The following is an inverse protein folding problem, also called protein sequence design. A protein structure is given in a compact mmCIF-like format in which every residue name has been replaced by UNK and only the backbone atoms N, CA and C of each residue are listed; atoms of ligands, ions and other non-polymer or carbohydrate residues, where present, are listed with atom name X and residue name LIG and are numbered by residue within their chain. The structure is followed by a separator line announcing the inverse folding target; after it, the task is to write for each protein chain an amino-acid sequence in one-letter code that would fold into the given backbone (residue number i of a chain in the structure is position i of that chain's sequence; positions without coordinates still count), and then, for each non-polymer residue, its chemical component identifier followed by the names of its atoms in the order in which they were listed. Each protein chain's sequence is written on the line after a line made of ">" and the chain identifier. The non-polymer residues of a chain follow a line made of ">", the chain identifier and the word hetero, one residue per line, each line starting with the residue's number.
data_IF_688444143153
#
_entry.id   IF_688444143153
#
_cell.length_a   1.000
_cell.length_b   1.000
_cell.length_c   1.000
_cell.angle_alpha   90.00
_cell.angle_beta   90.00
_cell.angle_gamma   90.00
#
_symmetry.space_group_name_H-M   'P 1'
#
loop_
_entity.id
_entity.type
_entity.pdbx_description
1 polymer ?
#
# COMPACT_ATOMS: atom_id res chain seq x y z
N UNK A 1 -25.82 0.09 -30.82
CA UNK A 1 -26.05 0.93 -29.26
C UNK A 1 -26.18 -0.03 -28.31
N UNK A 2 -25.53 0.35 -26.82
CA UNK A 2 -24.89 0.05 -25.88
C UNK A 2 -25.70 -1.92 -25.13
N UNK A 3 -25.07 -2.73 -24.96
CA UNK A 3 -25.35 -4.06 -24.12
C UNK A 3 -24.51 -3.51 -22.81
N UNK A 4 -24.24 -2.74 -21.76
CA UNK A 4 -23.93 -2.74 -20.97
C UNK A 4 -25.61 -2.66 -19.83
N UNK A 5 -24.92 -3.60 -19.20
CA UNK A 5 -26.07 -4.56 -18.06
C UNK A 5 -26.71 -5.55 -19.17
N UNK A 6 -26.02 -6.53 -18.59
CA UNK A 6 -27.07 -7.85 -18.07
C UNK A 6 -25.76 -8.71 -17.40
N UNK A 7 -25.86 -8.87 -16.11
CA UNK A 7 -25.35 -9.48 -15.16
C UNK A 7 -26.63 -10.83 -15.07
N UNK A 8 -26.59 -11.49 -15.42
CA UNK A 8 -27.33 -12.55 -15.19
C UNK A 8 -26.49 -13.90 -14.48
N UNK A 9 -26.91 -13.96 -12.95
CA UNK A 9 -27.13 -15.69 -12.57
C UNK A 9 -25.69 -16.45 -12.13
N UNK A 10 -25.46 -15.56 -11.21
CA UNK A 10 -24.19 -16.33 -10.42
C UNK A 10 -24.97 -16.65 -9.10
N UNK A 11 -24.71 -17.47 -8.07
CA UNK A 11 -25.64 -18.00 -6.97
C UNK A 11 -25.31 -16.78 -6.23
N UNK A 12 -26.62 -16.14 -5.59
CA UNK A 12 -26.81 -15.29 -4.43
C UNK A 12 -26.25 -15.63 -3.13
N UNK A 13 -24.99 -14.86 -3.13
CA UNK A 13 -24.82 -14.49 -1.41
C UNK A 13 -24.92 -12.85 -2.10
N UNK A 14 -25.56 -12.20 -1.20
CA UNK A 14 -26.40 -11.09 -1.26
C UNK A 14 -25.02 -10.12 -1.87
N UNK A 15 -25.40 -9.58 -3.12
CA UNK A 15 -23.90 -9.00 -3.69
C UNK A 15 -24.53 -7.16 -3.24
N UNK A 16 -25.39 -6.90 -2.36
CA UNK A 16 -25.41 -5.95 -1.87
C UNK A 16 -24.56 -6.10 -0.23
N UNK A 17 -24.13 -6.78 -0.01
CA UNK A 17 -23.69 -7.08 1.28
C UNK A 17 -22.15 -7.04 1.12
N UNK A 18 -21.39 -7.76 0.60
CA UNK A 18 -20.05 -8.08 -0.19
C UNK A 18 -19.89 -6.41 -0.58
N UNK A 19 -20.63 -5.59 -1.68
CA UNK A 19 -20.21 -3.98 -1.24
C UNK A 19 -20.07 -3.69 -0.55
N UNK A 20 -21.27 -3.49 0.15
CA UNK A 20 -20.88 -2.57 1.86
C UNK A 20 -19.69 -3.50 2.54
N UNK A 21 -19.35 -3.98 2.61
CA UNK A 21 -18.57 -4.68 3.12
C UNK A 21 -16.92 -4.25 2.66
N UNK A 22 -16.81 -4.13 0.84
CA UNK A 22 -15.31 -3.24 0.40
C UNK A 22 -15.88 -1.71 1.07
N UNK A 23 -16.78 -1.07 0.67
CA UNK A 23 -17.02 0.54 1.05
C UNK A 23 -16.73 0.54 2.46
N UNK A 24 -17.12 -0.16 3.01
CA UNK A 24 -16.57 0.21 4.55
C UNK A 24 -15.08 -0.04 4.80
N UNK A 25 -14.06 -0.45 3.67
CA UNK A 25 -13.17 -0.97 4.34
C UNK A 25 -12.12 -0.19 3.38
N UNK A 26 -12.97 0.26 2.54
CA UNK A 26 -11.42 1.02 1.33
C UNK A 26 -11.88 2.73 1.64
N UNK A 27 -13.12 3.37 2.19
CA UNK A 27 -12.98 4.70 2.12
C UNK A 27 -12.07 4.85 3.44
N UNK A 28 -11.49 4.55 4.57
CA UNK A 28 -10.58 4.71 5.09
C UNK A 28 -9.16 4.59 4.40
N UNK A 29 -8.92 3.77 3.72
CA UNK A 29 -8.29 3.45 2.74
C UNK A 29 -7.24 4.55 2.11
N UNK A 30 -8.33 4.87 1.62
CA UNK A 30 -8.36 5.81 0.53
C UNK A 30 -7.72 7.46 1.24
N UNK A 31 -8.56 7.65 2.68
CA UNK A 31 -8.24 8.76 3.51
C UNK A 31 -6.50 8.53 3.73
N UNK A 32 -6.13 7.64 4.13
CA UNK A 32 -5.33 7.38 5.13
C UNK A 32 -4.03 7.47 3.49
N UNK A 33 -4.55 6.98 2.66
CA UNK A 33 -3.59 6.98 1.51
C UNK A 33 -3.15 8.39 0.63
N UNK A 34 -4.46 9.55 0.60
CA UNK A 34 -4.15 11.26 0.70
C UNK A 34 -2.95 11.40 1.66
N UNK A 35 -3.29 10.99 3.09
CA UNK A 35 -2.40 11.65 4.23
C UNK A 35 -0.93 10.98 4.06
N UNK A 36 -0.83 9.72 3.68
CA UNK A 36 0.69 9.37 3.15
C UNK A 36 1.01 9.83 2.19
N UNK A 37 0.51 10.28 0.80
CA UNK A 37 1.25 10.75 -0.28
C UNK A 37 1.48 12.31 0.00
N UNK A 38 0.49 12.72 1.05
CA UNK A 38 0.93 14.37 1.93
C UNK A 38 2.48 14.50 2.56
N UNK A 39 2.50 13.21 3.40
CA UNK A 39 3.91 13.08 4.19
C UNK A 39 4.99 12.81 3.02
N UNK A 40 4.91 11.93 2.07
CA UNK A 40 5.85 11.95 0.45
C UNK A 40 6.20 13.01 0.36
N UNK A 41 5.23 13.89 -0.06
CA UNK A 41 5.43 15.62 -0.58
C UNK A 41 6.49 15.84 0.55
N UNK A 42 5.88 16.28 1.80
CA UNK A 42 7.27 16.99 2.67
C UNK A 42 8.66 16.31 2.64
N UNK A 43 8.52 15.42 2.77
CA UNK A 43 9.53 13.94 2.60
C UNK A 43 10.69 14.46 1.41
N UNK A 44 10.23 14.54 0.41
CA UNK A 44 10.86 15.10 -1.21
C UNK A 44 11.31 16.63 -0.80
N UNK A 45 10.60 17.59 0.29
CA UNK A 45 10.89 19.42 0.65
C UNK A 45 11.91 18.80 1.33
N UNK A 46 12.38 17.94 2.50
CA UNK A 46 13.08 18.00 3.94
C UNK A 46 14.31 17.49 3.05
N UNK A 47 14.27 16.60 1.84
CA UNK A 47 15.90 16.54 0.80
C UNK A 47 16.23 17.60 0.71
N UNK A 48 15.69 18.39 -0.39
CA UNK A 48 15.93 19.54 -0.70
C UNK A 48 16.21 20.82 0.08
N UNK A 49 15.43 21.05 1.28
CA UNK A 49 16.12 22.12 2.20
C UNK A 49 17.47 21.39 2.76
N UNK A 50 17.82 20.19 3.07
CA UNK A 50 18.96 19.62 3.66
C UNK A 50 20.27 20.02 3.07
N UNK A 51 19.55 19.85 1.11
CA UNK A 51 20.89 20.43 0.52
C UNK A 51 21.21 21.57 0.58
N UNK A 52 20.63 22.38 0.68
CA UNK A 52 20.86 24.01 0.99
C UNK A 52 21.20 24.36 2.22
N UNK A 53 20.92 23.42 2.99
CA UNK A 53 21.65 24.07 4.45
C UNK A 53 20.62 24.54 5.27
N UNK A 54 18.80 24.49 4.82
CA UNK A 54 18.03 25.30 5.52
C UNK A 54 17.61 23.96 6.84
N UNK A 55 17.92 23.81 8.02
CA UNK A 55 17.87 22.65 8.55
C UNK A 55 16.54 23.29 9.85
N UNK A 56 16.48 24.48 9.39
CA UNK A 56 15.17 24.96 10.35
C UNK A 56 13.97 24.64 9.75
N UNK A 57 13.90 24.96 8.45
CA UNK A 57 12.99 24.46 7.32
C UNK A 57 12.58 22.83 7.53
N UNK A 58 13.48 22.20 7.30
CA UNK A 58 13.72 20.27 6.85
C UNK A 58 13.01 20.24 8.51
N UNK A 59 13.33 20.95 9.32
CA UNK A 59 12.53 20.55 10.66
C UNK A 59 11.34 20.60 10.95
N UNK A 60 10.70 21.59 10.14
CA UNK A 60 9.22 22.09 10.05
C UNK A 60 8.28 20.82 9.02
N UNK A 61 9.05 20.59 7.89
CA UNK A 61 9.00 19.55 6.80
C UNK A 61 8.78 18.16 7.53
N UNK A 62 9.82 17.24 8.03
CA UNK A 62 10.00 16.46 9.49
C UNK A 62 8.76 16.09 10.29
N UNK A 63 8.08 17.68 10.97
CA UNK A 63 7.05 17.37 11.85
C UNK A 63 5.81 17.27 10.98
N UNK A 64 5.56 18.31 9.93
CA UNK A 64 4.63 17.89 9.13
C UNK A 64 4.68 16.55 8.58
N UNK A 65 5.33 15.74 8.40
CA UNK A 65 5.81 14.45 7.52
C UNK A 65 5.32 13.41 8.62
N UNK A 66 5.98 13.53 9.91
CA UNK A 66 5.05 13.12 11.42
C UNK A 66 3.57 13.27 11.13
N UNK A 67 3.30 14.90 11.22
CA UNK A 67 1.62 14.44 11.58
C UNK A 67 1.00 13.98 10.89
N UNK A 68 1.20 13.94 9.10
CA UNK A 68 0.80 12.70 8.24
C UNK A 68 0.59 11.51 8.07
N UNK A 69 1.67 10.89 8.75
CA UNK A 69 1.81 9.76 8.79
C UNK A 69 1.15 9.23 9.70
N UNK A 70 1.13 10.02 10.99
CA UNK A 70 0.39 9.82 12.34
C UNK A 70 -1.40 9.56 11.75
N UNK A 71 -2.06 10.72 11.15
CA UNK A 71 -3.03 10.55 10.23
C UNK A 71 -2.96 9.84 9.50
N UNK A 72 -2.26 9.07 8.56
CA UNK A 72 -2.50 7.86 8.05
C UNK A 72 -2.56 6.56 8.48
N UNK A 73 -1.55 6.33 9.59
CA UNK A 73 -1.32 5.01 10.18
C UNK A 73 -2.83 5.17 10.82
N UNK A 74 -3.65 5.92 11.51
CA UNK A 74 -4.73 5.99 12.17
C UNK A 74 -6.08 5.38 11.22
N UNK A 75 -6.14 5.93 10.04
CA UNK A 75 -7.42 5.28 9.08
C UNK A 75 -6.54 3.88 8.84
N UNK A 76 -5.46 3.52 8.15
CA UNK A 76 -5.04 1.80 7.59
C UNK A 76 -5.84 1.03 9.13
N UNK A 77 -5.24 1.60 10.22
CA UNK A 77 -5.44 0.80 11.56
C UNK A 77 -6.92 0.79 11.59
N UNK A 78 -7.57 1.88 11.39
CA UNK A 78 -9.16 1.53 11.20
C UNK A 78 -9.50 0.67 10.97
N UNK A 79 -9.19 0.94 9.09
CA UNK A 79 -9.47 0.25 8.32
C UNK A 79 -9.40 -1.62 8.40
N UNK A 80 -7.96 -1.67 9.18
CA UNK A 80 -7.54 -3.41 9.09
C UNK A 80 -8.44 -3.28 10.20
N UNK A 81 -8.75 -2.68 11.52
CA UNK A 81 -9.67 -3.43 12.42
C UNK A 81 -11.01 -3.89 11.50
N UNK A 82 -11.83 -2.85 11.08
CA UNK A 82 -13.16 -3.15 10.33
C UNK A 82 -13.29 -4.40 9.44
N UNK A 83 -12.03 -4.23 8.80
CA UNK A 83 -11.54 -5.45 7.41
C UNK A 83 -11.53 -7.06 8.56
N UNK A 84 -11.05 -7.15 9.97
CA UNK A 84 -11.14 -7.83 11.12
C UNK A 84 -12.81 -8.81 11.17
N UNK A 85 -13.28 -7.58 11.41
CA UNK A 85 -14.18 -7.79 12.17
C UNK A 85 -15.75 -7.98 11.04
N UNK A 86 -15.43 -8.02 10.38
CA UNK A 86 -16.44 -7.74 8.97
C UNK A 86 -16.02 -9.41 8.52
N UNK A 87 -14.83 -10.04 8.73
CA UNK A 87 -14.25 -11.20 8.11
C UNK A 87 -13.76 -11.29 7.00
N UNK A 88 -13.72 -9.94 6.20
CA UNK A 88 -12.99 -9.11 4.74
C UNK A 88 -11.73 -9.94 4.05
N UNK A 89 -10.92 -10.07 5.09
CA UNK A 89 -9.80 -10.60 4.49
C UNK A 89 -10.10 -12.06 4.27
N UNK A 90 -10.43 -13.07 5.13
CA UNK A 90 -11.08 -14.12 4.40
C UNK A 90 -11.64 -14.23 3.05
N UNK A 91 -12.64 -13.35 3.10
CA UNK A 91 -13.84 -13.42 1.74
C UNK A 91 -12.92 -12.43 0.51
N UNK A 92 -11.94 -12.11 1.00
CA UNK A 92 -11.04 -11.01 -0.42
C UNK A 92 -10.35 -12.60 -0.94
N UNK A 93 -9.90 -12.65 0.18
CA UNK A 93 -8.36 -13.87 -0.33
C UNK A 93 -9.26 -15.09 -1.06
N UNK A 94 -10.57 -15.54 -0.49
CA UNK A 94 -11.09 -16.49 -1.34
C UNK A 94 -11.40 -15.79 -2.68
N UNK A 95 -11.94 -14.90 -2.55
CA UNK A 95 -13.29 -14.34 -4.10
C UNK A 95 -11.04 -14.25 -5.34
N UNK A 96 -9.90 -13.69 -4.38
CA UNK A 96 -8.46 -13.33 -5.29
C UNK A 96 -8.35 -14.96 -6.04
N UNK A 97 -8.58 -15.70 -5.04
CA UNK A 97 -8.50 -17.23 -5.38
C UNK A 97 -9.27 -17.90 -6.55
N UNK A 98 -10.70 -17.61 -6.73
CA UNK A 98 -11.54 -18.14 -7.44
C UNK A 98 -11.29 -17.48 -8.55
N UNK A 99 -10.81 -15.62 -8.60
CA UNK A 99 -10.44 -15.12 -9.86
C UNK A 99 -9.14 -15.95 -10.85
N UNK A 100 -8.69 -16.48 -9.87
CA UNK A 100 -7.23 -17.20 -10.09
C UNK A 100 -7.56 -18.59 -10.22
N UNK A 101 -8.16 -19.55 -10.74
CA UNK A 101 -8.30 -20.95 -10.45
C UNK A 101 -8.25 -21.57 -9.57
N UNK A 102 -8.26 -21.36 -8.36
CA UNK A 102 -7.93 -21.87 -6.72
C UNK A 102 -7.06 -21.18 -6.15
N UNK A 103 -5.99 -20.04 -6.54
CA UNK A 103 -4.78 -20.12 -6.61
C UNK A 103 -4.12 -18.18 -6.44
N UNK A 104 -3.18 -17.86 -5.41
CA UNK A 104 -3.29 -16.73 -5.48
C UNK A 104 -2.25 -15.58 -6.89
N UNK A 105 -1.64 -16.50 -7.43
CA UNK A 105 -0.70 -16.08 -8.69
C UNK A 105 -0.31 -14.95 -8.56
N UNK A 106 0.33 -14.71 -6.99
CA UNK A 106 0.81 -13.02 -7.26
C UNK A 106 2.33 -12.80 -7.54
N UNK A 107 3.19 -13.45 -7.69
CA UNK A 107 4.00 -12.88 -9.18
C UNK A 107 3.77 -13.16 -10.35
N UNK A 108 2.89 -13.61 -11.01
CA UNK A 108 2.49 -13.35 -12.64
C UNK A 108 1.84 -11.88 -12.39
N UNK A 109 0.52 -11.81 -11.19
CA UNK A 109 -0.50 -10.54 -11.51
C UNK A 109 1.00 -9.21 -11.30
N UNK A 110 1.84 -9.42 -10.49
CA UNK A 110 2.87 -8.31 -10.28
C UNK A 110 3.72 -8.19 -11.39
N UNK A 111 4.17 -9.42 -12.43
CA UNK A 111 4.78 -9.43 -13.32
C UNK A 111 3.99 -8.43 -14.47
N UNK A 112 3.16 -8.61 -14.31
CA UNK A 112 2.03 -8.45 -15.86
C UNK A 112 1.54 -6.73 -15.33
N UNK A 113 1.32 -6.66 -14.35
CA UNK A 113 1.70 -4.99 -13.87
C UNK A 113 2.72 -4.30 -14.36
N UNK A 114 3.42 -4.98 -13.97
CA UNK A 114 5.12 -4.59 -14.39
C UNK A 114 5.23 -4.04 -15.93
N UNK A 115 4.75 -5.22 -16.96
CA UNK A 115 4.35 -5.58 -17.83
C UNK A 115 4.11 -4.23 -18.59
N UNK A 116 3.13 -3.12 -17.91
CA UNK A 116 1.45 -2.78 -18.03
C UNK A 116 2.17 -1.51 -17.56
N UNK A 117 3.59 -1.23 -16.96
CA UNK A 117 4.21 0.02 -16.84
C UNK A 117 3.24 0.49 -15.63
N UNK A 118 2.54 -0.55 -14.82
CA UNK A 118 1.60 -0.43 -13.31
C UNK A 118 2.34 0.01 -12.36
N UNK A 119 3.47 -0.48 -12.44
CA UNK A 119 4.56 -0.69 -10.91
C UNK A 119 5.91 -0.75 -11.42
N UNK A 120 6.40 -0.58 -10.96
CA UNK A 120 8.20 -0.72 -11.07
C UNK A 120 8.63 -1.20 -9.59
N UNK A 121 9.19 -2.42 -9.66
CA UNK A 121 8.96 -3.41 -8.39
C UNK A 121 10.27 -4.49 -9.19
N UNK A 122 11.56 -4.51 -7.98
CA UNK A 122 12.83 -5.56 -8.28
C UNK A 122 11.99 -7.02 -7.51
N UNK A 123 13.17 -7.61 -8.29
CA UNK A 123 12.64 -8.78 -8.01
C UNK A 123 12.62 -9.66 -6.92
N UNK A 124 13.21 -8.94 -5.92
CA UNK A 124 13.71 -9.49 -4.90
C UNK A 124 11.80 -8.91 -3.97
N UNK A 125 11.55 -7.88 -3.91
CA UNK A 125 10.53 -7.42 -3.60
C UNK A 125 9.51 -7.76 -3.87
N UNK A 126 9.41 -8.40 -5.62
CA UNK A 126 8.46 -8.43 -5.82
C UNK A 126 8.36 -10.64 -5.22
N UNK A 127 9.36 -11.06 -4.93
CA UNK A 127 9.65 -11.83 -4.46
C UNK A 127 9.04 -12.48 -2.95
N UNK A 128 9.28 -11.02 -2.08
CA UNK A 128 8.86 -10.85 -0.80
C UNK A 128 7.30 -10.70 -0.83
N UNK A 129 6.86 -9.74 -1.49
CA UNK A 129 5.37 -9.68 -1.80
C UNK A 129 4.71 -10.78 -1.56
N UNK A 130 5.03 -11.63 -2.12
CA UNK A 130 4.40 -12.42 -3.34
C UNK A 130 4.58 -13.53 -1.62
N UNK A 131 5.78 -14.08 -0.87
CA UNK A 131 5.87 -15.01 0.04
C UNK A 131 4.96 -14.32 1.15
N UNK A 132 5.03 -13.07 1.66
CA UNK A 132 3.72 -12.50 2.35
C UNK A 132 2.15 -12.70 2.36
N UNK A 133 1.98 -12.88 1.15
CA UNK A 133 0.51 -12.54 0.49
C UNK A 133 0.18 -14.59 0.65
N UNK A 134 0.86 -15.13 -0.09
CA UNK A 134 0.99 -16.52 -0.26
C UNK A 134 1.06 -17.14 1.21
N UNK A 135 1.65 -16.73 2.06
CA UNK A 135 1.66 -17.72 3.72
C UNK A 135 0.53 -16.85 4.63
N UNK A 136 -0.06 -15.91 4.30
CA UNK A 136 -0.84 -15.31 5.24
C UNK A 136 -1.78 -14.22 4.42
N UNK A 137 -2.36 -14.36 3.33
CA UNK A 137 -3.00 -13.76 2.56
C UNK A 137 -3.18 -12.00 3.02
N UNK A 138 -4.12 -11.48 2.13
CA UNK A 138 -4.41 -10.03 2.19
C UNK A 138 -4.05 -9.31 3.80
N UNK A 139 -4.32 -10.19 4.94
CA UNK A 139 -4.10 -9.67 6.12
C UNK A 139 -2.77 -9.69 6.83
N UNK A 140 -2.01 -10.42 6.12
CA UNK A 140 -0.39 -10.44 7.02
C UNK A 140 0.10 -9.30 5.53
N UNK A 141 -0.14 -9.11 4.27
CA UNK A 141 0.59 -8.03 3.63
C UNK A 141 -0.14 -6.70 4.29
N UNK A 142 -1.32 -6.41 4.59
CA UNK A 142 -1.78 -5.28 4.83
C UNK A 142 -0.84 -5.13 6.54
N UNK A 143 -0.74 -5.91 7.55
CA UNK A 143 -0.42 -6.15 8.61
C UNK A 143 1.18 -5.94 8.57
N UNK A 144 1.93 -5.83 7.47
CA UNK A 144 3.15 -6.14 7.32
C UNK A 144 3.46 -4.06 6.97
N UNK A 145 2.43 -3.87 5.96
CA UNK A 145 2.36 -2.54 5.66
C UNK A 145 2.13 -1.74 6.71
N UNK A 146 1.54 -1.88 7.95
CA UNK A 146 1.49 -1.40 9.07
C UNK A 146 2.67 -1.14 9.85
N UNK A 147 3.37 -2.32 9.80
CA UNK A 147 4.21 -2.65 10.36
C UNK A 147 5.34 -1.70 10.02
N UNK A 148 5.86 -1.90 8.53
CA UNK A 148 6.77 -1.60 7.93
C UNK A 148 6.23 0.94 8.23
N UNK A 149 5.14 1.41 8.14
CA UNK A 149 4.98 2.65 8.20
C UNK A 149 5.26 2.71 10.07
N UNK A 150 4.79 1.96 10.75
CA UNK A 150 5.49 2.39 12.30
C UNK A 150 6.88 2.44 12.14
N UNK A 151 7.65 1.90 11.59
CA UNK A 151 9.21 1.83 11.72
C UNK A 151 9.77 3.21 11.12
N UNK A 152 8.74 3.56 9.88
CA UNK A 152 9.20 4.71 9.30
C UNK A 152 9.33 5.75 10.17
N UNK A 153 8.23 6.07 10.67
CA UNK A 153 6.72 7.32 11.54
C UNK A 153 8.42 7.27 12.73
N UNK A 154 8.67 5.85 13.67
CA UNK A 154 9.76 6.14 14.73
C UNK A 154 10.72 6.75 14.31
N UNK A 155 11.50 6.28 12.99
CA UNK A 155 12.86 6.76 12.49
C UNK A 155 12.51 8.51 12.06
N UNK A 156 10.84 8.69 11.74
CA UNK A 156 10.87 10.28 11.22
C UNK A 156 10.77 10.90 12.68
N UNK A 157 10.37 10.35 13.96
CA UNK A 157 9.96 10.75 15.33
C UNK A 157 11.71 11.21 15.80
N UNK A 158 12.56 10.55 15.26
CA UNK A 158 13.95 10.40 16.23
C UNK A 158 14.85 11.27 15.61
N UNK A 159 14.24 12.39 14.44
CA UNK A 159 14.91 13.14 14.27
C UNK A 159 15.05 14.47 15.17
N UNK A 160 16.41 14.97 15.22
CA UNK A 160 16.65 16.13 16.13
C UNK A 160 17.46 17.19 15.50
N UNK A 161 17.07 17.85 14.79
CA UNK A 161 17.36 19.14 14.31
C UNK A 161 19.31 19.96 15.22
N UNK A 162 18.72 19.47 16.46
CA UNK A 162 20.33 20.38 17.09
C UNK A 162 21.46 19.33 16.84
N UNK A 163 21.38 18.47 16.46
CA UNK A 163 22.23 17.37 15.82
C UNK A 163 22.52 17.67 14.52
N UNK A 164 22.31 18.13 13.98
CA UNK A 164 22.41 18.81 12.78
C UNK A 164 23.84 19.93 12.25
N UNK A 165 23.71 20.91 13.40
CA UNK A 165 25.09 21.85 13.53
C UNK A 165 26.40 20.97 14.10
N UNK A 166 26.33 20.00 14.83
CA UNK A 166 27.02 18.80 15.11
C UNK A 166 27.78 18.07 14.01
N UNK A 167 27.15 17.25 13.23
CA UNK A 167 27.02 16.50 12.13
C UNK A 167 26.74 16.17 10.58
N UNK A 168 27.17 17.10 9.75
CA UNK A 168 26.33 17.79 8.24
C UNK A 168 26.25 16.36 7.79
N UNK A 169 26.90 15.47 7.59
CA UNK A 169 27.07 14.14 6.65
C UNK A 169 25.68 13.28 7.57
N UNK A 170 25.23 13.26 8.48
CA UNK A 170 24.14 12.90 9.24
C UNK A 170 23.19 13.15 8.59
N UNK A 171 22.69 14.16 8.56
CA UNK A 171 21.89 14.95 7.60
C UNK A 171 21.04 14.68 6.13
N UNK A 172 22.68 14.42 5.45
CA UNK A 172 22.23 14.14 3.79
C UNK A 172 21.65 12.41 4.15
N UNK A 173 22.19 11.90 4.89
CA UNK A 173 21.97 10.42 5.07
C UNK A 173 20.29 10.52 5.78
N UNK A 174 20.27 11.26 6.82
CA UNK A 174 18.66 11.57 6.91
C UNK A 174 17.64 11.34 6.34
N UNK A 175 17.78 12.63 5.05
CA UNK A 175 17.26 12.99 4.22
C UNK A 175 16.92 11.88 3.25
N UNK A 176 17.91 10.80 2.99
CA UNK A 176 17.98 9.68 1.90
C UNK A 176 18.01 8.69 2.56
N UNK A 177 17.84 8.75 3.59
CA UNK A 177 17.07 7.36 3.68
C UNK A 177 15.55 7.45 4.43
N UNK A 178 14.83 8.37 4.77
CA UNK A 178 13.51 8.55 4.44
C UNK A 178 12.79 9.06 3.19
N UNK A 179 13.19 9.24 2.14
CA UNK A 179 12.58 9.03 1.19
C UNK A 179 12.65 7.74 0.65
N UNK A 180 13.48 7.10 0.25
CA UNK A 180 14.22 5.81 0.00
C UNK A 180 13.16 4.61 1.20
N UNK A 181 13.08 5.01 1.96
CA UNK A 181 11.86 4.26 3.32
C UNK A 181 10.76 4.73 2.99
N UNK A 182 10.24 5.50 2.71
CA UNK A 182 9.02 6.33 2.17
C UNK A 182 8.59 5.99 0.28
N UNK A 183 9.83 5.79 -0.02
CA UNK A 183 9.18 5.05 -1.61
C UNK A 183 9.12 4.04 -1.58
N UNK A 184 10.09 2.83 -1.02
CA UNK A 184 9.87 2.06 -0.93
C UNK A 184 8.24 1.43 -0.54
N UNK A 185 7.92 1.99 0.98
CA UNK A 185 6.94 1.45 1.38
C UNK A 185 5.58 1.72 0.57
N UNK A 186 5.89 2.45 -0.29
CA UNK A 186 4.73 3.57 -1.22
C UNK A 186 4.74 2.16 -2.25
N UNK A 187 5.92 1.77 -2.75
CA UNK A 187 5.62 0.54 -3.79
C UNK A 187 5.52 -0.28 -3.51
N UNK A 188 5.56 -0.79 -2.01
CA UNK A 188 4.65 -1.80 -1.36
C UNK A 188 3.37 -2.10 -1.27
N UNK A 189 2.65 -0.78 -0.65
CA UNK A 189 1.31 -0.44 -0.82
C UNK A 189 0.89 -0.82 -2.18
N UNK A 190 1.13 0.38 -3.40
CA UNK A 190 1.40 0.34 -4.81
C UNK A 190 0.96 -1.22 -5.21
N UNK A 191 1.87 -1.84 -4.89
CA UNK A 191 1.61 -3.31 -5.17
C UNK A 191 0.58 -4.58 -4.77
N UNK A 192 0.30 -4.20 -3.29
CA UNK A 192 -0.81 -4.53 -2.68
C UNK A 192 -2.31 -4.30 -3.41
N UNK A 193 -2.41 -2.81 -4.13
CA UNK A 193 -3.57 -2.23 -4.81
C UNK A 193 -3.65 -2.74 -5.75
N UNK A 194 -2.31 -3.29 -7.32
CA UNK A 194 -2.07 -3.97 -8.17
C UNK A 194 -2.45 -5.67 -7.43
N UNK A 195 -2.61 -5.88 -6.71
CA UNK A 195 -2.90 -7.58 -6.44
C UNK A 195 -4.17 -7.57 -6.26
N UNK A 196 -4.62 -6.47 -5.45
CA UNK A 196 -6.38 -6.67 -5.11
C UNK A 196 -7.22 -6.15 -6.50
N UNK A 197 -6.79 -5.22 -6.84
CA UNK A 197 -7.06 -5.04 -8.39
C UNK A 197 -7.42 -5.59 -9.56
N UNK A 198 -5.89 -6.01 -9.88
CA UNK A 198 -5.90 -6.94 -11.37
C UNK A 198 -5.77 -8.60 -11.13
N UNK A 199 -5.71 -8.77 -9.75
CA UNK A 199 -5.71 -10.27 -9.11
C UNK A 199 -7.35 -10.43 -9.38
N UNK A 200 -8.06 -9.48 -8.62
CA UNK A 200 -9.49 -9.82 -8.59
C UNK A 200 -10.14 -9.92 -10.47
N UNK A 201 -9.37 -9.40 -11.26
CA UNK A 201 -10.34 -9.04 -13.06
C UNK A 201 -9.80 -9.93 -14.15
N UNK A 202 -9.18 -11.28 -13.69
CA UNK A 202 -9.19 -12.44 -14.44
C UNK A 202 -10.10 -13.04 -14.67
N UNK A 203 -10.70 -13.10 -15.26
CA UNK A 203 -11.88 -14.21 -16.22
C UNK A 203 -10.84 -15.53 -16.17
N UNK A 204 -11.82 -16.43 -15.52
CA UNK A 204 -11.26 -18.15 -15.68
C UNK A 204 -11.01 -17.84 -17.17
N UNK A 205 -9.75 -18.57 -17.49
CA UNK A 205 -9.53 -18.79 -18.50
C UNK A 205 -10.73 -19.90 -19.57
N UNK A 206 -11.13 -18.92 -20.59
CA UNK A 206 -12.36 -19.89 -21.63
C UNK A 206 -11.78 -20.60 -21.48
N UNK A 207 -12.34 -22.19 -21.58
CA UNK A 207 -12.15 -23.15 -22.13
C UNK A 207 -12.33 -23.63 -23.39
N UNK A 208 -10.58 -23.09 -24.30
CA UNK A 208 -10.33 -24.09 -24.96
C UNK A 208 -10.92 -24.55 -25.52
N UNK A 209 -12.24 -25.22 -26.42
CA UNK A 209 -12.85 -26.41 -26.72
C UNK A 209 -12.23 -26.37 -28.18
N UNK A 210 -11.71 -27.42 -28.63
CA UNK A 210 -11.25 -27.69 -29.73
C UNK A 210 -9.94 -27.89 -30.06
#
# INVERSE_FOLDING_TARGET
>A
MSSVCNKADAPQLDASSVTRIYDRVDAPIATGSAHFMRAGSELHLVHSDLELNDTRQAAVRVACAVAALDAALDEYETSHQVAKELGFYRLHDDRLREANSGEFRIRETLREAGNLGLLYLDEASAERTSRIFEEGGDEAAFTNFIAELRLLLEGLRAFDASAADENPVYWQHFGWKSITAFDQLRIYGQSLAVINIFGMTREPSSSVVS
#
